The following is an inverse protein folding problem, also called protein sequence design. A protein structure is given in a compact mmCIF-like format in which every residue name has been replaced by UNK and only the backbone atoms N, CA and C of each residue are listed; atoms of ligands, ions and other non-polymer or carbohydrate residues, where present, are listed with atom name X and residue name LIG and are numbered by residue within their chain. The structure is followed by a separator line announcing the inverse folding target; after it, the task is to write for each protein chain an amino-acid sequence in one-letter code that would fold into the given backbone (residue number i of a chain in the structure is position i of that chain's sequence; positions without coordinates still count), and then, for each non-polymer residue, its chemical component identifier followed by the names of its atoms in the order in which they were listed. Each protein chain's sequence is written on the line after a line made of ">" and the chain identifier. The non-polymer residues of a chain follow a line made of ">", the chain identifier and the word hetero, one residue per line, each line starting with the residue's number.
data_IF_434839703204
#
_entry.id   IF_434839703204
#
_cell.length_a   1.000
_cell.length_b   1.000
_cell.length_c   1.000
_cell.angle_alpha   90.00
_cell.angle_beta   90.00
_cell.angle_gamma   90.00
#
_symmetry.space_group_name_H-M   'P 1'
#
loop_
_entity.id
_entity.type
_entity.pdbx_description
1 polymer ?
#
# COMPACT_ATOMS: atom_id res chain seq x y z
N UNK A 1 41.21 19.46 -11.06
CA UNK A 1 40.30 18.61 -11.62
C UNK A 1 39.28 18.48 -10.53
N UNK A 2 38.67 18.84 -9.47
CA UNK A 2 37.60 18.74 -8.65
C UNK A 2 36.82 20.03 -9.55
N UNK A 3 37.85 21.03 -9.65
CA UNK A 3 36.97 22.51 -10.08
C UNK A 3 36.91 22.62 -11.85
N UNK A 4 37.47 21.49 -12.51
CA UNK A 4 36.44 21.30 -13.70
C UNK A 4 35.33 20.01 -13.85
N UNK A 5 35.44 19.12 -13.05
CA UNK A 5 33.96 18.55 -13.37
C UNK A 5 32.63 19.10 -12.24
N UNK A 6 33.46 20.19 -11.46
CA UNK A 6 32.22 21.02 -10.80
C UNK A 6 31.83 21.81 -11.73
N UNK A 7 32.33 22.36 -12.75
CA UNK A 7 31.85 23.24 -13.53
C UNK A 7 31.06 21.79 -14.46
N UNK A 8 31.39 21.08 -14.56
CA UNK A 8 30.80 20.54 -16.06
C UNK A 8 29.14 19.61 -15.52
N UNK A 9 29.11 19.04 -14.27
CA UNK A 9 27.77 18.46 -13.77
C UNK A 9 26.92 19.74 -13.00
N UNK A 10 27.19 20.88 -12.58
CA UNK A 10 26.79 22.13 -12.49
C UNK A 10 25.96 22.66 -13.91
N UNK A 11 26.65 22.66 -14.55
CA UNK A 11 26.46 23.52 -16.16
C UNK A 11 25.40 22.27 -16.19
N UNK A 12 25.41 21.09 -16.67
CA UNK A 12 24.10 19.99 -16.88
C UNK A 12 23.19 20.63 -15.78
N UNK A 13 23.27 20.17 -14.83
CA UNK A 13 21.85 20.59 -13.92
C UNK A 13 21.46 21.71 -13.87
N UNK A 14 22.31 23.39 -13.96
CA UNK A 14 21.85 24.38 -14.64
C UNK A 14 21.29 24.46 -16.00
N UNK A 15 21.35 24.22 -16.45
CA UNK A 15 20.38 23.65 -17.67
C UNK A 15 19.53 23.07 -17.61
N UNK A 16 19.57 22.08 -17.22
CA UNK A 16 18.12 21.14 -16.39
C UNK A 16 17.26 22.10 -15.84
N UNK A 17 17.60 22.79 -14.92
CA UNK A 17 16.97 23.90 -13.96
C UNK A 17 16.12 24.78 -15.44
N UNK A 18 16.96 25.42 -15.93
CA UNK A 18 16.59 26.43 -16.84
C UNK A 18 15.05 25.79 -18.35
N UNK A 19 15.40 24.46 -18.59
CA UNK A 19 14.78 24.02 -19.19
C UNK A 19 13.33 23.72 -18.69
N UNK A 20 13.41 23.31 -17.17
CA UNK A 20 12.56 22.93 -16.73
C UNK A 20 11.58 24.54 -16.47
N UNK A 21 12.13 25.29 -16.11
CA UNK A 21 11.80 26.77 -15.39
C UNK A 21 10.91 27.67 -16.73
N UNK A 22 11.58 27.10 -18.48
CA UNK A 22 10.52 27.71 -19.26
C UNK A 22 9.78 26.78 -19.60
N UNK A 23 9.31 25.40 -19.39
CA UNK A 23 7.95 24.56 -19.47
C UNK A 23 7.32 25.32 -18.36
N UNK A 24 7.58 25.71 -17.27
CA UNK A 24 6.38 26.03 -16.42
C UNK A 24 6.06 27.77 -16.83
N UNK A 25 7.14 28.49 -17.34
CA UNK A 25 6.67 29.61 -18.11
C UNK A 25 5.81 29.92 -18.94
N UNK A 26 5.87 28.99 -19.97
CA UNK A 26 4.86 28.84 -21.08
C UNK A 26 3.62 28.60 -20.55
N UNK A 27 3.18 28.16 -19.55
CA UNK A 27 2.51 27.92 -19.36
C UNK A 27 1.04 29.34 -18.51
N UNK A 28 1.78 30.86 -18.05
CA UNK A 28 1.51 31.46 -17.53
C UNK A 28 1.11 32.71 -18.55
N UNK A 29 1.46 32.39 -19.49
CA UNK A 29 1.31 33.86 -20.50
C UNK A 29 -0.21 33.88 -21.29
N UNK A 30 -0.74 32.18 -21.72
CA UNK A 30 -2.32 32.57 -21.63
C UNK A 30 -3.46 32.90 -20.74
N UNK A 31 -2.80 33.32 -19.47
CA UNK A 31 -4.14 33.69 -18.70
C UNK A 31 -4.91 34.72 -18.62
N UNK A 32 -4.60 36.07 -19.34
CA UNK A 32 -4.67 37.21 -19.50
C UNK A 32 -5.96 37.60 -20.89
N UNK A 33 -6.87 36.59 -21.17
CA UNK A 33 -8.06 36.91 -22.09
C UNK A 33 -9.23 35.52 -21.66
N UNK A 34 -10.53 36.23 -21.57
CA UNK A 34 -11.75 35.59 -21.05
C UNK A 34 -11.89 34.79 -19.40
N UNK A 35 -13.08 35.05 -19.22
CA UNK A 35 -13.42 34.60 -17.71
C UNK A 35 -14.58 33.51 -17.91
N UNK A 36 -14.70 32.53 -18.74
CA UNK A 36 -15.78 31.46 -19.07
C UNK A 36 -15.26 30.22 -18.85
N UNK A 37 -14.01 29.89 -19.34
CA UNK A 37 -13.43 28.29 -19.74
C UNK A 37 -12.07 28.46 -18.60
N UNK A 38 -11.49 28.71 -18.17
CA UNK A 38 -10.52 28.84 -17.23
C UNK A 38 -9.55 27.21 -16.92
N UNK A 39 -10.83 26.47 -16.46
CA UNK A 39 -9.92 25.28 -15.94
C UNK A 39 -9.47 24.34 -17.12
N UNK A 40 -10.44 24.41 -17.53
CA UNK A 40 -10.14 23.25 -19.13
C UNK A 40 -8.77 23.32 -19.57
N UNK A 41 -8.46 24.83 -19.87
CA UNK A 41 -6.84 25.07 -20.48
C UNK A 41 -5.89 25.25 -19.74
N UNK A 42 -6.17 25.71 -18.05
CA UNK A 42 -5.01 25.01 -16.88
C UNK A 42 -4.64 24.14 -17.00
N UNK A 43 -5.43 22.62 -17.08
CA UNK A 43 -5.64 21.83 -17.47
C UNK A 43 -4.15 20.98 -18.39
N UNK A 44 -4.96 21.32 -19.38
CA UNK A 44 -4.22 21.00 -21.09
C UNK A 44 -3.06 21.22 -21.02
N UNK A 45 -2.71 22.57 -20.11
CA UNK A 45 -1.50 23.54 -20.19
C UNK A 45 -0.38 22.92 -19.09
N UNK A 46 -1.39 22.32 -17.86
CA UNK A 46 0.36 21.29 -17.05
C UNK A 46 0.23 20.06 -18.01
N UNK A 47 -0.78 19.22 -18.45
CA UNK A 47 -0.79 17.90 -19.07
C UNK A 47 0.66 18.13 -20.38
N UNK A 48 0.21 19.31 -20.92
CA UNK A 48 1.76 19.52 -22.12
C UNK A 48 2.92 19.71 -21.19
N UNK A 49 3.00 20.55 -20.11
CA UNK A 49 4.29 20.29 -19.52
C UNK A 49 4.50 19.34 -18.83
N UNK A 50 3.51 18.77 -18.25
CA UNK A 50 4.13 17.50 -17.77
C UNK A 50 4.70 16.05 -18.88
N UNK A 51 3.59 16.08 -19.83
CA UNK A 51 4.80 15.55 -21.21
C UNK A 51 6.06 15.51 -21.42
N UNK A 52 6.40 17.46 -21.59
CA UNK A 52 7.48 17.29 -21.99
C UNK A 52 8.80 17.65 -20.55
N UNK A 53 8.45 17.00 -19.05
CA UNK A 53 9.06 17.30 -18.21
C UNK A 53 9.94 16.31 -18.79
N UNK A 54 9.13 14.69 -18.51
CA UNK A 54 10.23 13.56 -18.74
C UNK A 54 11.15 13.18 -19.93
N UNK A 55 11.32 13.68 -21.07
CA UNK A 55 12.45 13.56 -21.83
C UNK A 55 13.50 14.68 -21.46
N UNK A 56 13.01 15.73 -20.80
CA UNK A 56 14.36 16.50 -20.42
C UNK A 56 14.87 16.07 -19.56
N UNK A 57 14.41 15.41 -18.51
CA UNK A 57 15.15 15.28 -16.99
C UNK A 57 15.77 13.81 -17.25
N UNK A 58 14.86 12.72 -18.37
CA UNK A 58 16.15 11.31 -18.99
C UNK A 58 17.22 12.13 -19.66
N UNK A 59 17.03 13.01 -20.64
CA UNK A 59 18.01 13.46 -21.47
C UNK A 59 19.48 14.01 -19.94
N UNK A 60 18.81 14.69 -18.89
CA UNK A 60 19.83 15.43 -18.12
C UNK A 60 20.53 14.00 -17.26
N UNK A 61 19.77 13.61 -16.90
CA UNK A 61 20.15 12.10 -16.23
C UNK A 61 21.41 10.96 -16.84
N UNK A 62 21.09 10.97 -18.28
CA UNK A 62 21.69 10.23 -19.09
C UNK A 62 23.12 11.12 -19.19
N UNK A 63 22.76 12.50 -19.38
CA UNK A 63 24.33 13.43 -19.20
C UNK A 63 24.99 13.12 -17.93
N UNK A 64 24.56 13.04 -17.52
CA UNK A 64 24.95 13.13 -15.52
C UNK A 64 25.48 11.46 -15.65
N UNK A 65 24.75 10.66 -16.16
CA UNK A 65 25.40 8.88 -16.36
C UNK A 65 26.27 9.29 -16.82
N UNK A 66 26.59 9.22 -18.26
CA UNK A 66 27.64 9.02 -18.97
C UNK A 66 28.81 9.84 -18.86
N UNK A 67 28.77 11.15 -17.77
CA UNK A 67 29.85 11.47 -16.95
C UNK A 67 30.40 11.19 -16.31
N UNK A 68 29.73 10.58 -15.39
CA UNK A 68 30.10 10.03 -13.88
C UNK A 68 31.00 8.65 -14.17
N UNK A 69 29.76 7.46 -15.08
CA UNK A 69 30.52 6.66 -15.58
C UNK A 69 31.59 6.55 -16.31
N UNK A 70 31.90 7.41 -17.24
CA UNK A 70 33.49 7.86 -18.08
C UNK A 70 34.32 7.97 -17.30
N UNK A 71 33.72 8.69 -15.88
CA UNK A 71 34.92 8.87 -15.42
C UNK A 71 35.33 7.68 -14.47
N UNK A 72 34.50 7.12 -13.57
CA UNK A 72 34.20 5.75 -12.79
C UNK A 72 35.57 4.88 -14.02
N UNK A 73 35.03 4.51 -15.46
CA UNK A 73 36.24 3.65 -15.81
C UNK A 73 37.42 3.95 -15.99
N UNK A 74 37.86 5.38 -16.85
CA UNK A 74 38.81 6.12 -16.57
C UNK A 74 39.63 6.21 -14.86
N UNK A 75 39.30 6.25 -14.54
CA UNK A 75 40.46 5.92 -12.83
C UNK A 75 40.20 4.81 -12.84
N UNK A 76 39.44 3.32 -12.83
CA UNK A 76 39.58 1.91 -13.31
C UNK A 76 40.40 1.83 -13.98
N UNK A 77 40.84 2.05 -15.37
CA UNK A 77 41.69 1.51 -16.11
C UNK A 77 43.15 2.38 -16.08
N UNK A 78 42.87 3.93 -15.94
CA UNK A 78 44.20 4.75 -15.66
C UNK A 78 45.06 4.30 -14.24
N UNK A 79 44.95 3.98 -13.37
CA UNK A 79 45.35 3.38 -11.92
C UNK A 79 45.40 1.98 -12.07
N UNK A 80 44.65 1.01 -13.39
CA UNK A 80 45.15 -0.44 -13.43
C UNK A 80 44.37 -1.13 -12.22
N UNK A 81 43.23 -0.40 -11.31
CA UNK A 81 42.45 -0.92 -9.82
C UNK A 81 41.84 -1.87 -10.10
N UNK A 82 42.12 -2.47 -10.99
CA UNK A 82 41.52 -4.20 -10.82
C UNK A 82 42.16 -5.07 -10.79
N UNK A 83 43.46 -4.72 -10.43
CA UNK A 83 44.45 -5.74 -10.25
C UNK A 83 45.54 -5.53 -8.41
N UNK A 84 44.99 -4.15 -8.27
CA UNK A 84 45.36 -3.28 -6.89
C UNK A 84 44.69 -3.88 -5.80
N UNK A 85 45.42 -4.96 -5.25
CA UNK A 85 44.71 -5.50 -3.14
C UNK A 85 45.17 -4.16 -2.78
N UNK A 86 45.26 -3.24 -2.38
CA UNK A 86 45.55 -2.13 -1.62
C UNK A 86 45.08 -0.95 -1.85
N UNK A 87 44.20 -0.06 -1.17
CA UNK A 87 44.14 1.32 -0.61
C UNK A 87 43.36 2.14 -1.91
N UNK A 88 43.60 2.33 -3.21
CA UNK A 88 42.90 3.53 -3.84
C UNK A 88 41.25 2.70 -4.21
N UNK A 89 40.16 3.46 -3.25
CA UNK A 89 39.18 3.44 -3.70
C UNK A 89 38.41 4.07 -4.92
N UNK A 90 38.14 3.76 -6.01
CA UNK A 90 37.58 4.02 -7.13
C UNK A 90 36.46 4.99 -6.48
N UNK A 91 36.09 4.72 -5.56
CA UNK A 91 34.67 5.31 -4.83
C UNK A 91 34.76 6.26 -3.71
N UNK A 92 36.31 6.33 -3.12
CA UNK A 92 36.77 7.31 -2.76
C UNK A 92 37.00 8.36 -3.62
N UNK A 93 37.85 8.33 -4.45
CA UNK A 93 38.07 9.55 -5.59
C UNK A 93 36.93 9.77 -6.40
N UNK A 94 35.90 9.10 -6.65
CA UNK A 94 34.71 9.59 -7.44
C UNK A 94 34.06 10.38 -6.19
N UNK A 95 34.28 10.47 -4.97
CA UNK A 95 33.20 11.03 -3.88
C UNK A 95 34.15 12.51 -3.89
N UNK A 96 35.57 12.47 -3.91
CA UNK A 96 36.33 13.60 -4.06
C UNK A 96 35.80 14.39 -5.73
N UNK A 97 35.82 13.48 -6.48
CA UNK A 97 35.37 14.33 -8.16
C UNK A 97 34.42 15.36 -7.59
N UNK A 98 33.32 14.23 -7.54
CA UNK A 98 32.29 14.70 -7.38
C UNK A 98 31.03 14.98 -6.29
N UNK A 99 32.16 15.58 -5.56
CA UNK A 99 31.41 15.81 -4.28
C UNK A 99 30.26 16.87 -3.84
N UNK A 100 29.97 17.42 -4.83
CA UNK A 100 28.63 18.73 -4.79
C UNK A 100 27.76 17.65 -5.61
N UNK A 101 27.61 16.95 -6.43
CA UNK A 101 26.94 16.32 -7.25
C UNK A 101 25.38 15.93 -6.18
N UNK A 102 25.69 15.21 -4.86
CA UNK A 102 24.85 15.01 -4.21
C UNK A 102 23.61 16.18 -3.83
N UNK A 103 24.70 16.94 -3.20
CA UNK A 103 23.79 18.62 -3.06
C UNK A 103 22.82 19.26 -4.02
N UNK A 104 23.60 19.36 -5.31
CA UNK A 104 23.04 19.42 -6.34
C UNK A 104 22.20 18.67 -7.45
N UNK A 105 21.79 17.49 -7.27
CA UNK A 105 20.72 16.48 -7.30
C UNK A 105 19.04 16.84 -6.08
N UNK A 106 19.59 16.68 -5.31
CA UNK A 106 18.64 17.72 -4.42
C UNK A 106 18.16 18.77 -4.30
N UNK A 107 18.87 19.73 -4.66
CA UNK A 107 18.36 21.04 -5.20
C UNK A 107 17.59 20.89 -6.45
N UNK A 108 18.09 20.49 -7.54
CA UNK A 108 17.31 19.65 -8.40
C UNK A 108 15.90 19.41 -8.23
N UNK A 109 15.71 18.40 -7.42
CA UNK A 109 14.45 18.01 -6.74
C UNK A 109 13.75 18.59 -6.19
N UNK A 110 14.09 19.60 -5.48
CA UNK A 110 13.20 20.50 -4.42
C UNK A 110 13.16 21.63 -5.57
N UNK A 111 13.46 22.15 -6.79
CA UNK A 111 13.21 23.39 -7.44
C UNK A 111 12.25 22.79 -8.36
N UNK A 112 12.18 21.21 -8.71
CA UNK A 112 10.95 20.77 -9.50
C UNK A 112 9.69 20.54 -8.71
N UNK A 113 10.02 20.14 -7.00
CA UNK A 113 8.56 20.37 -6.35
C UNK A 113 8.36 21.92 -5.98
N UNK A 114 9.07 23.25 -6.38
CA UNK A 114 8.63 24.48 -5.64
C UNK A 114 7.67 24.85 -7.13
N UNK A 115 8.07 24.20 -8.26
CA UNK A 115 7.22 24.41 -9.82
C UNK A 115 5.90 23.50 -9.55
N UNK A 116 5.60 22.36 -9.88
CA UNK A 116 4.39 21.52 -9.52
C UNK A 116 5.21 20.21 -8.99
N UNK A 117 4.44 20.22 -7.92
CA UNK A 117 5.06 18.84 -7.34
C UNK A 117 4.21 17.61 -7.53
N UNK A 118 3.58 17.60 -8.48
CA UNK A 118 3.40 16.26 -9.59
C UNK A 118 4.60 15.44 -10.41
N UNK A 119 5.49 17.02 -10.54
CA UNK A 119 7.07 16.64 -11.12
C UNK A 119 7.80 15.29 -10.51
N UNK A 120 7.03 15.52 -9.44
CA UNK A 120 8.32 14.36 -8.69
C UNK A 120 7.60 12.49 -8.92
N UNK A 121 6.58 12.53 -9.56
CA UNK A 121 5.89 11.34 -9.76
C UNK A 121 7.03 10.90 -10.90
N UNK A 122 6.74 11.87 -12.21
CA UNK A 122 8.15 11.95 -13.38
C UNK A 122 9.31 11.08 -12.62
N UNK A 123 10.22 11.75 -11.88
CA UNK A 123 11.14 12.49 -11.55
C UNK A 123 11.55 10.94 -10.43
N UNK A 124 10.26 10.57 -9.78
CA UNK A 124 10.66 8.98 -9.55
C UNK A 124 10.08 8.01 -10.30
N UNK A 125 9.47 7.97 -11.30
CA UNK A 125 9.64 6.97 -12.45
C UNK A 125 10.72 6.68 -12.86
N UNK A 126 11.56 7.96 -13.70
CA UNK A 126 12.39 8.09 -13.78
C UNK A 126 13.97 7.30 -13.60
N UNK A 127 14.26 7.77 -12.34
CA UNK A 127 15.21 7.30 -10.97
C UNK A 127 15.00 5.66 -10.66
N UNK A 128 13.75 5.67 -10.74
CA UNK A 128 13.05 4.16 -10.50
C UNK A 128 13.55 3.21 -11.74
N UNK A 129 13.65 3.39 -13.14
CA UNK A 129 13.61 2.86 -14.25
C UNK A 129 15.29 2.84 -14.37
N UNK A 130 16.43 4.19 -13.70
CA UNK A 130 17.73 3.75 -13.35
C UNK A 130 17.87 2.96 -12.54
N UNK A 131 17.62 2.60 -11.56
CA UNK A 131 17.27 2.16 -10.76
C UNK A 131 17.43 0.20 -10.90
N UNK A 132 16.55 -0.34 -11.60
CA UNK A 132 16.26 -1.51 -12.65
C UNK A 132 17.53 -1.61 -13.38
N UNK A 133 18.04 -0.38 -13.96
CA UNK A 133 18.44 -0.82 -15.56
C UNK A 133 19.98 -1.04 -14.46
N UNK A 134 20.42 -0.31 -13.28
CA UNK A 134 21.54 -0.87 -12.67
C UNK A 134 21.88 -2.26 -12.06
N UNK A 135 20.44 -2.83 -11.26
CA UNK A 135 20.43 -4.16 -10.69
C UNK A 135 20.06 -5.08 -11.81
N UNK A 136 19.93 -5.07 -13.27
CA UNK A 136 20.41 -6.01 -14.11
C UNK A 136 21.26 -6.02 -14.95
N UNK A 137 22.41 -6.01 -14.40
CA UNK A 137 23.40 -6.07 -14.99
C UNK A 137 23.89 -7.15 -14.77
N UNK A 138 24.44 -8.08 -14.91
CA UNK A 138 25.67 -9.43 -14.72
C UNK A 138 26.35 -9.03 -13.23
N UNK A 139 26.14 -9.96 -12.64
CA UNK A 139 27.36 -10.10 -11.08
C UNK A 139 28.97 -10.61 -12.00
N UNK A 140 29.41 -10.34 -12.72
CA UNK A 140 30.53 -11.14 -13.42
C UNK A 140 31.65 -10.31 -13.33
N UNK A 141 31.74 -10.11 -11.88
CA UNK A 141 33.36 -9.34 -11.52
C UNK A 141 33.33 -9.37 -9.88
N UNK A 142 34.18 -10.13 -9.86
CA UNK A 142 35.13 -9.68 -8.13
C UNK A 142 34.74 -8.11 -7.84
N UNK A 143 34.36 -8.19 -6.66
CA UNK A 143 34.79 -6.86 -6.18
C UNK A 143 33.96 -5.08 -6.24
N UNK A 144 33.18 -5.28 -5.21
CA UNK A 144 32.67 -4.17 -4.47
C UNK A 144 31.74 -4.50 -3.73
N UNK A 145 31.75 -4.19 -2.42
CA UNK A 145 30.44 -4.35 -1.33
C UNK A 145 29.77 -3.31 -1.82
N UNK A 146 30.00 -1.97 -2.38
CA UNK A 146 29.08 -1.30 -2.22
C UNK A 146 28.48 -0.50 -3.74
N UNK A 147 28.77 -1.29 -4.87
CA UNK A 147 28.26 -0.77 -5.51
C UNK A 147 28.97 0.58 -6.52
N UNK A 148 28.45 0.72 -7.86
CA UNK A 148 29.15 1.73 -8.54
C UNK A 148 28.81 3.26 -7.66
N UNK A 149 29.08 4.43 -8.16
CA UNK A 149 29.14 5.87 -7.47
C UNK A 149 27.89 6.11 -7.78
N UNK A 150 27.62 5.86 -9.46
CA UNK A 150 26.14 6.04 -9.73
C UNK A 150 25.08 5.07 -8.95
N UNK A 151 25.11 3.94 -8.64
CA UNK A 151 24.01 3.63 -8.06
C UNK A 151 23.91 3.71 -6.54
N UNK A 152 25.16 4.65 -5.65
CA UNK A 152 24.86 4.91 -4.88
C UNK A 152 24.37 6.13 -4.37
N UNK A 153 24.59 7.32 -5.63
CA UNK A 153 23.87 8.48 -6.04
C UNK A 153 22.51 8.34 -6.15
N UNK A 154 21.94 7.87 -6.85
CA UNK A 154 20.57 7.60 -7.06
C UNK A 154 19.39 7.03 -6.24
N UNK A 155 20.07 6.27 -5.10
CA UNK A 155 19.07 5.69 -3.77
C UNK A 155 18.87 7.00 -3.30
N UNK A 156 19.47 8.19 -2.39
CA UNK A 156 19.37 9.00 -1.71
C UNK A 156 18.19 9.94 -2.60
N UNK A 157 18.67 9.80 -4.04
CA UNK A 157 17.39 10.67 -5.01
C UNK A 157 16.19 10.21 -4.70
N UNK A 158 15.96 8.78 -5.10
CA UNK A 158 14.80 7.76 -4.92
C UNK A 158 13.86 8.51 -3.55
N UNK A 159 14.66 8.48 -2.78
CA UNK A 159 14.28 8.42 -1.10
C UNK A 159 14.09 10.44 -1.08
N UNK A 160 14.58 11.17 -1.18
CA UNK A 160 14.27 12.60 -1.41
C UNK A 160 13.31 12.97 -2.24
N UNK A 161 12.84 12.01 -3.85
CA UNK A 161 11.93 12.43 -4.11
C UNK A 161 10.62 11.54 -4.19
N UNK A 162 10.62 10.88 -2.97
CA UNK A 162 9.82 9.86 -2.37
C UNK A 162 8.94 11.31 -0.93
N UNK A 163 10.03 11.92 -0.14
CA UNK A 163 9.81 12.30 0.94
C UNK A 163 9.31 13.60 0.14
N UNK A 164 9.31 14.26 -0.89
CA UNK A 164 8.70 14.70 -1.56
C UNK A 164 6.86 14.93 -2.14
N UNK A 165 6.94 13.67 -2.80
CA UNK A 165 5.94 13.23 -3.55
C UNK A 165 4.83 12.81 -1.95
N UNK A 166 5.07 12.38 -0.70
CA UNK A 166 4.47 12.16 0.31
C UNK A 166 4.13 13.19 1.01
N UNK A 167 4.91 14.79 0.74
CA UNK A 167 4.81 15.42 1.32
C UNK A 167 3.29 16.41 0.55
N UNK A 168 3.41 16.11 -0.77
CA UNK A 168 2.40 16.48 -1.24
C UNK A 168 1.20 15.47 -0.98
N UNK A 169 1.22 14.61 -1.19
CA UNK A 169 -0.06 13.74 -0.75
C UNK A 169 -0.82 14.52 1.06
N UNK A 170 0.23 14.82 1.79
CA UNK A 170 -0.06 14.94 3.03
C UNK A 170 -0.64 16.99 2.88
N UNK A 171 0.16 17.39 1.82
CA UNK A 171 -0.82 18.74 1.68
C UNK A 171 -1.86 18.80 1.13
N UNK A 172 -2.50 17.70 0.07
CA UNK A 172 -3.48 17.74 -0.24
C UNK A 172 -4.78 16.80 0.82
N UNK A 173 -4.47 15.83 1.36
CA UNK A 173 -5.04 15.32 2.50
C UNK A 173 -5.17 16.50 3.60
N UNK A 174 -4.54 17.96 3.38
CA UNK A 174 -4.73 18.85 4.67
C UNK A 174 -5.88 20.00 4.00
N UNK A 175 -5.81 20.10 2.56
CA UNK A 175 -6.62 20.74 1.39
C UNK A 175 -7.98 19.70 1.33
N UNK A 176 -8.28 18.92 1.91
CA UNK A 176 -9.73 18.43 1.58
C UNK A 176 -10.26 18.42 2.79
N UNK A 177 -9.30 18.12 4.22
CA UNK A 177 -9.79 18.88 5.49
C UNK A 177 -10.70 20.20 6.10
N UNK A 178 -9.46 20.99 5.10
CA UNK A 178 -9.87 22.52 5.21
C UNK A 178 -11.30 22.82 4.12
N UNK A 179 -11.47 22.07 3.61
CA UNK A 179 -12.45 22.29 2.69
C UNK A 179 -13.70 22.71 3.54
N UNK A 180 -14.66 23.39 3.12
CA UNK A 180 -15.72 24.26 3.62
C UNK A 180 -17.20 23.68 3.00
N UNK A 181 -18.15 24.08 3.28
CA UNK A 181 -19.33 23.53 2.75
C UNK A 181 -19.71 25.00 1.52
N UNK A 182 -20.09 24.40 0.92
CA UNK A 182 -20.57 25.44 -0.52
C UNK A 182 -21.78 26.29 0.08
N UNK A 183 -21.61 27.38 0.13
CA UNK A 183 -22.63 28.78 0.53
C UNK A 183 -23.89 28.69 -0.63
N UNK A 184 -23.31 28.38 -1.67
CA UNK A 184 -23.92 28.43 -3.09
C UNK A 184 -25.40 27.91 -3.28
N UNK A 185 -26.31 28.33 -3.91
CA UNK A 185 -27.58 27.70 -3.85
C UNK A 185 -27.68 26.46 -4.50
N UNK A 186 -26.82 26.18 -5.22
CA UNK A 186 -26.95 24.27 -5.98
C UNK A 186 -25.14 23.65 -5.93
N UNK A 187 -25.45 22.75 -4.97
CA UNK A 187 -24.33 21.78 -4.71
C UNK A 187 -23.75 21.52 -5.75
N UNK A 188 -22.67 22.31 -6.87
CA UNK A 188 -21.61 21.38 -7.77
C UNK A 188 -21.01 21.12 -6.90
N UNK A 189 -19.83 20.18 -8.02
CA UNK A 189 -18.54 19.28 -7.45
C UNK A 189 -17.56 20.04 -6.97
N UNK A 190 -17.44 19.43 -5.67
CA UNK A 190 -16.31 20.44 -4.95
C UNK A 190 -14.82 19.95 -5.41
N UNK A 191 -14.16 21.10 -4.77
CA UNK A 191 -12.94 21.64 -5.57
C UNK A 191 -12.11 20.22 -5.11
N UNK A 192 -11.98 19.47 -3.83
CA UNK A 192 -11.04 18.29 -3.66
C UNK A 192 -11.38 17.35 -3.93
N UNK A 193 -13.13 16.95 -5.20
CA UNK A 193 -12.47 16.59 -6.23
C UNK A 193 -12.14 16.35 -7.53
N UNK A 194 -12.25 17.09 -7.42
CA UNK A 194 -11.55 17.56 -9.44
C UNK A 194 -9.70 17.98 -8.97
N UNK A 195 -9.36 18.24 -7.86
CA UNK A 195 -7.81 18.30 -7.23
C UNK A 195 -7.50 16.20 -6.98
N UNK A 196 -8.45 15.66 -6.41
CA UNK A 196 -7.99 14.53 -6.25
C UNK A 196 -8.29 14.12 -8.06
N UNK A 197 -9.20 14.25 -9.16
CA UNK A 197 -9.02 13.81 -10.48
C UNK A 197 -8.04 14.28 -11.00
N UNK A 198 -7.44 15.38 -11.26
CA UNK A 198 -6.46 15.86 -11.73
C UNK A 198 -4.72 15.10 -10.87
N UNK A 199 -4.93 14.84 -9.84
CA UNK A 199 -3.70 13.87 -9.05
C UNK A 199 -3.59 12.65 -9.83
N UNK A 200 -5.14 12.00 -9.87
CA UNK A 200 -5.32 10.31 -10.41
C UNK A 200 -4.81 10.27 -11.87
N UNK A 201 -5.31 11.30 -12.58
CA UNK A 201 -4.92 11.53 -13.98
C UNK A 201 -3.63 11.73 -14.10
N UNK A 202 -2.81 12.15 -13.65
CA UNK A 202 -1.41 12.34 -13.38
C UNK A 202 -0.66 11.20 -12.89
N UNK A 203 -1.42 10.35 -12.31
CA UNK A 203 -0.73 9.38 -11.61
C UNK A 203 -0.75 8.45 -12.87
N UNK A 204 -1.63 8.13 -13.22
CA UNK A 204 -2.11 7.41 -14.15
C UNK A 204 -1.10 7.47 -15.35
N UNK A 205 -1.09 8.85 -15.92
CA UNK A 205 -0.11 9.39 -17.26
C UNK A 205 1.15 8.83 -16.57
N UNK A 206 1.86 8.78 -15.61
CA UNK A 206 2.98 8.26 -15.16
C UNK A 206 3.37 6.73 -15.53
N UNK A 207 2.43 6.46 -14.38
CA UNK A 207 3.17 5.25 -13.91
C UNK A 207 2.32 3.99 -14.77
N UNK A 208 1.03 4.33 -15.07
CA UNK A 208 0.02 3.41 -16.37
C UNK A 208 -0.79 2.69 -14.96
N UNK A 209 -1.96 2.06 -15.44
CA UNK A 209 -2.70 1.21 -14.08
C UNK A 209 -2.35 0.01 -13.25
N UNK A 210 -2.42 0.39 -12.19
CA UNK A 210 -2.15 -0.91 -11.05
C UNK A 210 -0.73 -0.90 -11.05
N UNK A 211 -0.49 0.36 -10.71
CA UNK A 211 1.22 0.72 -10.44
C UNK A 211 1.24 0.71 -8.61
N UNK A 212 1.74 -0.33 -7.79
CA UNK A 212 2.09 -0.53 -6.46
C UNK A 212 2.64 0.91 -6.03
N UNK A 213 3.38 1.46 -6.29
CA UNK A 213 4.05 2.19 -6.02
C UNK A 213 3.29 3.73 -5.77
N UNK A 214 2.11 3.63 -6.11
CA UNK A 214 0.53 4.80 -5.99
C UNK A 214 -0.05 4.42 -5.15
N UNK A 215 -0.37 2.94 -4.28
CA UNK A 215 -1.47 2.40 -4.06
C UNK A 215 -1.43 2.92 -2.83
N UNK A 216 -0.82 2.89 -2.19
CA UNK A 216 -0.89 4.01 -0.46
C UNK A 216 -1.51 4.92 -0.70
N UNK A 217 -0.74 6.09 -1.79
CA UNK A 217 -1.05 7.24 -1.97
C UNK A 217 -2.61 7.66 -2.28
N UNK A 218 -3.11 6.72 -3.30
CA UNK A 218 -4.58 6.70 -3.70
C UNK A 218 -5.87 6.07 -2.60
N UNK A 219 -4.92 5.31 -1.74
CA UNK A 219 -5.66 5.18 -0.79
C UNK A 219 -6.11 5.69 0.75
N UNK A 220 -4.97 6.51 0.83
CA UNK A 220 -5.27 7.48 1.63
C UNK A 220 -5.65 9.12 1.37
N UNK A 221 -5.22 8.92 0.04
CA UNK A 221 -6.62 10.13 -0.30
C UNK A 221 -8.06 10.36 -0.78
N UNK A 222 -8.29 8.78 -0.96
CA UNK A 222 -9.77 8.45 -1.51
C UNK A 222 -10.01 8.08 -0.19
N UNK A 223 -9.34 7.60 1.12
CA UNK A 223 -10.20 7.89 2.19
C UNK A 223 -10.16 9.01 2.95
N UNK A 224 -9.77 9.58 2.59
CA UNK A 224 -9.89 11.35 3.03
C UNK A 224 -10.74 12.16 2.86
N UNK A 225 -10.57 11.73 1.04
CA UNK A 225 -11.97 12.50 0.13
C UNK A 225 -13.23 12.01 0.54
N UNK A 226 -13.55 10.58 1.05
CA UNK A 226 -14.71 10.21 1.17
C UNK A 226 -15.00 10.85 2.98
N UNK A 227 -14.22 10.76 3.59
CA UNK A 227 -14.69 11.36 5.41
C UNK A 227 -15.24 12.78 4.88
N UNK A 228 -13.96 13.41 4.15
CA UNK A 228 -14.69 15.10 3.83
C UNK A 228 -15.60 15.11 3.27
N UNK A 229 -15.69 14.67 2.33
CA UNK A 229 -17.47 14.40 1.32
C UNK A 229 -18.20 14.13 2.89
N UNK A 230 -18.41 13.30 3.17
CA UNK A 230 -19.47 12.90 4.36
C UNK A 230 -19.18 14.10 5.16
N UNK A 231 -18.63 14.66 5.50
CA UNK A 231 -18.92 15.73 6.76
C UNK A 231 -19.03 17.07 6.07
N UNK A 232 -18.20 17.39 4.91
CA UNK A 232 -18.84 18.58 4.32
C UNK A 232 -20.86 18.33 3.26
N UNK A 233 -21.00 17.23 3.51
CA UNK A 233 -22.36 16.63 2.89
C UNK A 233 -22.77 16.94 4.12
N UNK A 234 -22.91 16.44 5.34
CA UNK A 234 -23.43 16.54 7.03
C UNK A 234 -23.83 17.61 7.21
N UNK A 235 -22.98 18.67 7.07
CA UNK A 235 -22.23 20.18 7.39
C UNK A 235 -23.60 21.21 6.84
N UNK A 236 -23.66 20.45 5.41
CA UNK A 236 -24.66 21.23 4.51
C UNK A 236 -25.92 21.56 4.85
N UNK A 237 -26.53 22.42 4.93
CA UNK A 237 -28.30 22.52 5.26
C UNK A 237 -28.77 22.06 3.84
N UNK A 238 -28.06 21.77 2.79
CA UNK A 238 -28.73 21.78 1.37
C UNK A 238 -28.13 20.60 0.45
N UNK A 239 -27.53 19.82 1.31
CA UNK A 239 -27.48 18.94 0.34
C UNK A 239 -27.84 17.69 0.77
N UNK A 240 -29.17 17.14 -0.09
CA UNK A 240 -30.04 15.48 -0.39
C UNK A 240 -29.35 15.05 1.19
N UNK A 241 -30.46 13.94 1.76
CA UNK A 241 -29.18 12.82 2.50
C UNK A 241 -28.89 11.73 2.38
N UNK A 242 -29.05 11.56 0.69
CA UNK A 242 -28.70 10.52 -0.07
C UNK A 242 -28.43 10.57 -1.43
N UNK A 243 -27.12 10.72 -2.31
CA UNK A 243 -26.62 10.50 -3.48
C UNK A 243 -26.78 9.25 -4.07
N UNK A 244 -27.45 8.75 -4.58
CA UNK A 244 -27.69 7.58 -5.26
C UNK A 244 -26.50 6.55 -5.71
N UNK A 245 -25.60 7.88 -6.59
CA UNK A 245 -24.46 7.16 -7.05
C UNK A 245 -22.95 7.12 -6.52
N UNK A 246 -23.29 7.24 -5.57
CA UNK A 246 -22.43 7.24 -4.45
C UNK A 246 -22.61 5.46 -3.36
N UNK A 247 -23.73 5.15 -3.54
CA UNK A 247 -24.23 4.24 -2.44
C UNK A 247 -23.72 2.32 -3.35
N UNK A 248 -23.83 2.73 -4.50
CA UNK A 248 -23.30 1.33 -4.89
C UNK A 248 -22.12 1.26 -5.26
N UNK A 249 -20.64 2.16 -4.75
CA UNK A 249 -19.33 2.26 -4.51
C UNK A 249 -19.25 2.04 -3.18
N UNK A 250 -19.94 2.08 -2.11
CA UNK A 250 -20.02 2.56 -0.67
C UNK A 250 -20.27 0.77 -0.48
N UNK A 251 -21.44 0.81 -1.28
CA UNK A 251 -21.79 -0.64 -1.02
C UNK A 251 -20.80 -1.71 -1.04
N UNK A 252 -19.93 -1.23 -2.30
CA UNK A 252 -18.94 -2.65 -3.03
C UNK A 252 -17.79 -2.45 -1.87
N UNK A 253 -17.33 -1.47 -1.99
CA UNK A 253 -16.12 -0.90 -0.73
C UNK A 253 -16.12 -1.38 0.45
N UNK A 254 -17.12 -1.47 1.39
CA UNK A 254 -17.84 -2.08 2.34
C UNK A 254 -18.00 -3.81 2.27
N UNK A 255 -18.27 -4.43 1.15
CA UNK A 255 -18.18 -5.47 1.03
C UNK A 255 -17.19 -6.11 0.72
N UNK A 256 -15.93 -5.84 0.10
CA UNK A 256 -14.94 -6.02 -0.18
C UNK A 256 -13.45 -6.06 1.28
N UNK A 257 -14.05 -4.63 1.99
CA UNK A 257 -13.58 -4.45 3.47
C UNK A 257 -14.01 -6.14 4.25
N UNK A 258 -15.45 -6.37 4.32
CA UNK A 258 -16.03 -7.27 4.57
C UNK A 258 -15.56 -8.84 3.94
N UNK A 259 -15.35 -8.93 2.69
CA UNK A 259 -14.94 -10.18 2.25
C UNK A 259 -13.05 -10.44 2.64
N UNK A 260 -12.12 -9.16 2.71
CA UNK A 260 -11.30 -9.54 3.17
C UNK A 260 -10.64 -9.41 4.37
N UNK A 261 -11.49 -8.89 5.21
CA UNK A 261 -11.60 -9.23 6.85
C UNK A 261 -12.42 -10.83 7.24
N UNK A 262 -13.19 -10.77 6.39
CA UNK A 262 -13.51 -12.91 6.06
C UNK A 262 -12.71 -13.43 5.67
N UNK A 263 -12.48 -13.49 5.23
CA UNK A 263 -10.96 -14.50 4.37
C UNK A 263 -9.46 -14.12 5.44
N UNK A 264 -9.27 -12.80 5.79
CA UNK A 264 -8.02 -12.75 7.15
C UNK A 264 -8.36 -13.98 8.07
N UNK A 265 -10.25 -13.71 8.66
CA UNK A 265 -10.19 -14.25 9.79
C UNK A 265 -10.30 -16.04 9.40
N UNK A 266 -10.67 -16.16 8.45
CA UNK A 266 -10.91 -17.71 7.67
C UNK A 266 -8.93 -17.98 7.87
N UNK A 267 -7.95 -17.25 6.82
CA UNK A 267 -6.45 -17.60 7.03
C UNK A 267 -6.33 -17.60 8.83
N UNK A 268 -6.52 -17.16 9.31
CA UNK A 268 -6.43 -16.56 10.55
C UNK A 268 -6.59 -17.51 11.54
N UNK A 269 -8.21 -18.57 11.25
CA UNK A 269 -8.89 -19.28 12.06
C UNK A 269 -8.11 -20.83 11.79
N UNK A 270 -6.99 -20.91 10.98
CA UNK A 270 -5.76 -21.82 11.08
C UNK A 270 -5.79 -22.32 12.63
N UNK A 271 -6.05 -23.52 12.51
CA UNK A 271 -5.86 -24.82 13.95
C UNK A 271 -6.69 -25.04 14.91
N UNK A 272 -7.94 -24.01 15.98
CA UNK A 272 -8.29 -24.16 17.06
C UNK A 272 -9.46 -25.46 17.09
N UNK A 273 -9.85 -25.83 16.03
CA UNK A 273 -10.90 -26.78 15.71
C UNK A 273 -10.74 -27.42 14.47
N UNK A 274 -9.63 -27.67 13.71
CA UNK A 274 -8.99 -28.04 12.42
C UNK A 274 -9.56 -29.65 11.76
N UNK A 275 -9.83 -30.39 12.90
CA UNK A 275 -10.14 -31.67 12.76
C UNK A 275 -11.67 -31.99 12.77
N UNK A 276 -12.18 -31.14 13.65
CA UNK A 276 -13.58 -31.17 14.02
C UNK A 276 -14.34 -30.34 12.73
N UNK A 277 -13.31 -29.20 12.35
CA UNK A 277 -14.15 -28.29 10.79
C UNK A 277 -13.97 -29.30 9.53
N UNK A 278 -12.50 -30.39 9.33
CA UNK A 278 -12.86 -31.30 8.44
C UNK A 278 -13.59 -32.42 7.99
N UNK A 279 -14.47 -32.58 9.61
CA UNK A 279 -15.03 -33.57 9.58
C UNK A 279 -16.80 -33.02 9.24
N UNK A 280 -16.72 -32.02 9.58
CA UNK A 280 -18.26 -31.58 9.92
C UNK A 280 -18.46 -31.04 7.82
N UNK A 281 -17.26 -30.41 7.50
CA UNK A 281 -17.16 -30.21 6.02
C UNK A 281 -17.28 -31.49 4.87
N UNK A 282 -16.87 -32.31 5.25
CA UNK A 282 -16.94 -34.04 4.85
C UNK A 282 -18.22 -34.46 4.92
N UNK A 283 -18.98 -34.31 5.83
CA UNK A 283 -20.54 -34.59 6.41
C UNK A 283 -21.73 -33.45 5.87
N UNK A 284 -21.10 -32.25 5.38
CA UNK A 284 -21.99 -31.51 4.10
C UNK A 284 -21.57 -31.57 2.69
N UNK A 285 -20.62 -31.83 2.53
CA UNK A 285 -20.07 -31.91 1.13
C UNK A 285 -21.16 -34.00 1.16
N UNK A 286 -20.92 -34.25 1.52
CA UNK A 286 -21.61 -36.02 1.47
C UNK A 286 -23.28 -35.38 1.10
N UNK A 287 -23.58 -34.81 2.39
CA UNK A 287 -25.24 -33.90 2.08
C UNK A 287 -25.29 -33.20 0.71
N UNK A 288 -25.02 -32.45 0.60
CA UNK A 288 -24.77 -31.86 -0.84
C UNK A 288 -24.55 -32.46 -1.86
N UNK A 289 -24.16 -34.07 -2.25
CA UNK A 289 -23.68 -35.11 -2.96
C UNK A 289 -25.01 -35.69 -2.76
N UNK A 290 -25.99 -35.27 -2.19
CA UNK A 290 -27.62 -36.20 -2.56
C UNK A 290 -27.96 -36.62 -1.18
N UNK A 291 -26.76 -37.21 -0.17
CA UNK A 291 -26.90 -38.31 1.03
C UNK A 291 -28.40 -38.10 1.60
N UNK A 292 -28.87 -38.95 2.34
CA UNK A 292 -29.93 -38.65 3.16
C UNK A 292 -29.12 -38.51 4.30
N UNK A 293 -29.79 -37.21 5.03
CA UNK A 293 -29.07 -36.77 6.72
C UNK A 293 -29.68 -38.12 7.41
N UNK A 294 -30.74 -38.98 7.36
CA UNK A 294 -30.30 -40.27 8.63
C UNK A 294 -29.46 -41.39 7.68
N UNK A 295 -28.98 -41.11 6.73
CA UNK A 295 -28.33 -42.21 6.36
C UNK A 295 -26.79 -41.75 6.68
N UNK A 296 -26.46 -40.48 7.27
CA UNK A 296 -24.88 -40.23 7.22
C UNK A 296 -24.43 -41.14 8.37
N UNK A 297 -25.08 -41.19 9.19
CA UNK A 297 -24.61 -42.18 10.29
C UNK A 297 -24.27 -43.35 10.39
N UNK A 298 -24.62 -44.48 9.30
CA UNK A 298 -24.50 -45.46 8.72
C UNK A 298 -23.28 -45.36 7.73
N UNK A 299 -23.02 -44.07 6.93
CA UNK A 299 -21.58 -44.39 6.49
C UNK A 299 -20.36 -44.72 7.03
N UNK A 300 -19.37 -45.48 7.22
CA UNK A 300 -18.36 -46.15 7.64
C UNK A 300 -17.32 -44.90 7.93
N UNK A 301 -17.37 -43.90 7.39
CA UNK A 301 -16.03 -42.75 7.82
C UNK A 301 -17.23 -41.71 8.91
N UNK A 302 -18.69 -41.59 8.27
CA UNK A 302 -19.42 -40.78 9.65
C UNK A 302 -19.99 -41.54 10.71
N UNK A 303 -19.52 -42.31 11.22
CA UNK A 303 -20.30 -43.21 12.05
C UNK A 303 -20.11 -42.34 13.70
N UNK A 304 -21.39 -42.92 14.07
CA UNK A 304 -21.34 -42.24 15.54
C UNK A 304 -20.14 -42.45 16.80
N UNK A 305 -19.42 -43.34 16.35
CA UNK A 305 -18.28 -43.80 17.55
C UNK A 305 -17.08 -42.65 16.86
N UNK A 306 -16.90 -41.99 15.50
CA UNK A 306 -15.99 -41.04 15.07
C UNK A 306 -16.04 -40.05 15.34
N UNK A 307 -17.85 -39.49 15.06
CA UNK A 307 -18.06 -38.08 16.13
C UNK A 307 -17.52 -38.36 17.40
N UNK A 308 -17.82 -39.17 18.06
CA UNK A 308 -17.60 -39.16 19.39
C UNK A 308 -16.13 -39.02 19.50
N UNK A 309 -15.42 -39.89 19.31
CA UNK A 309 -13.93 -39.82 19.20
C UNK A 309 -13.24 -37.87 18.93
N UNK A 310 -14.14 -37.39 17.78
CA UNK A 310 -13.35 -36.22 17.15
C UNK A 310 -14.09 -35.61 18.66
N UNK A 311 -15.32 -35.34 18.96
CA UNK A 311 -15.70 -34.54 20.12
C UNK A 311 -14.72 -34.64 21.23
N UNK A 312 -14.28 -35.86 21.71
CA UNK A 312 -13.75 -36.01 22.90
C UNK A 312 -12.29 -35.71 23.36
N UNK A 313 -11.45 -35.41 21.46
CA UNK A 313 -10.57 -34.40 21.01
C UNK A 313 -11.18 -32.83 21.40
N UNK A 314 -11.74 -32.23 21.48
CA UNK A 314 -11.90 -30.68 21.74
C UNK A 314 -12.49 -30.57 22.89
N UNK A 315 -12.17 -30.74 24.32
CA UNK A 315 -12.95 -30.15 25.22
C UNK A 315 -12.60 -28.48 25.46
N UNK A 316 -13.70 -28.27 26.03
CA UNK A 316 -13.91 -26.79 25.94
C UNK A 316 -12.44 -26.04 27.06
N UNK A 317 -11.45 -26.82 27.11
CA UNK A 317 -9.94 -26.13 27.80
C UNK A 317 -9.02 -26.49 26.51
N UNK A 318 -9.00 -27.35 25.70
CA UNK A 318 -8.69 -27.52 23.95
C UNK A 318 -8.87 -26.08 23.32
N UNK A 319 -9.96 -25.90 23.20
CA UNK A 319 -11.04 -24.99 22.86
C UNK A 319 -10.81 -23.32 23.01
N UNK A 320 -10.56 -23.38 23.87
CA UNK A 320 -9.69 -21.85 25.18
C UNK A 320 -8.48 -21.64 24.60
N UNK A 321 -7.66 -22.93 24.52
CA UNK A 321 -6.10 -22.74 24.72
C UNK A 321 -5.78 -22.51 22.89
N UNK A 322 -6.43 -23.38 21.89
CA UNK A 322 -6.60 -22.93 20.69
C UNK A 322 -6.99 -21.43 20.31
N UNK A 323 -7.73 -20.61 21.17
CA UNK A 323 -8.24 -19.28 20.89
C UNK A 323 -7.53 -18.21 21.22
N UNK A 324 -6.46 -19.26 22.32
CA UNK A 324 -5.76 -18.25 22.77
C UNK A 324 -4.45 -18.17 22.19
N UNK A 325 -3.81 -18.79 21.35
CA UNK A 325 -2.95 -18.72 19.87
C UNK A 325 -3.43 -18.21 19.27
N UNK A 326 -5.09 -17.93 18.67
CA UNK A 326 -5.25 -17.49 17.82
C UNK A 326 -4.67 -15.67 18.24
N UNK A 327 -5.12 -15.36 18.73
CA UNK A 327 -4.84 -14.33 19.79
C UNK A 327 -3.97 -13.63 19.34
N UNK A 328 -2.69 -14.46 19.65
CA UNK A 328 -0.74 -14.29 19.61
C UNK A 328 -0.86 -14.18 18.08
N UNK A 329 -1.12 -14.88 17.55
CA UNK A 329 -1.15 -14.68 15.67
C UNK A 329 -1.84 -13.55 15.64
N UNK A 330 -2.78 -13.16 15.52
CA UNK A 330 -3.69 -11.87 15.12
C UNK A 330 -3.34 -10.97 15.87
N UNK A 331 -2.63 -10.86 17.39
CA UNK A 331 -1.69 -9.70 17.26
C UNK A 331 -0.26 -9.37 16.84
N UNK A 332 0.74 -10.78 16.32
CA UNK A 332 1.56 -10.79 15.69
C UNK A 332 1.62 -10.26 14.37
N UNK A 333 0.83 -10.25 13.56
CA UNK A 333 0.34 -10.01 12.21
C UNK A 333 -0.77 -8.87 11.98
N UNK A 334 -0.93 -8.20 13.56
CA UNK A 334 -1.60 -6.59 12.69
C UNK A 334 -0.46 -5.38 13.58
N UNK A 335 -0.74 -4.54 12.44
CA UNK A 335 -0.33 -3.09 13.31
C UNK A 335 -0.65 -2.66 14.57
N UNK A 336 0.12 -1.79 15.31
CA UNK A 336 -0.28 -1.42 16.59
C UNK A 336 -1.48 -0.50 16.89
N UNK A 337 -2.18 -0.34 15.66
CA UNK A 337 -3.30 0.28 16.16
C UNK A 337 -4.10 -0.49 16.47
N UNK A 338 -4.66 -0.45 18.18
CA UNK A 338 -5.56 -0.86 18.99
C UNK A 338 -6.94 -0.38 18.44
N UNK A 339 -7.14 -0.13 17.38
CA UNK A 339 -8.52 -0.49 17.09
C UNK A 339 -9.32 -1.16 16.05
N UNK A 340 -7.52 -1.73 15.24
CA UNK A 340 -8.00 -2.80 14.19
C UNK A 340 -8.38 -4.08 14.68
N UNK A 341 -7.25 -4.38 16.03
CA UNK A 341 -7.36 -5.58 16.95
C UNK A 341 -9.16 -5.75 17.26
N UNK A 342 -9.43 -4.91 17.99
CA UNK A 342 -10.98 -5.24 18.70
C UNK A 342 -11.93 -5.67 17.19
N UNK A 343 -11.86 -4.97 16.33
CA UNK A 343 -12.65 -5.38 14.96
C UNK A 343 -12.36 -6.52 14.68
N UNK A 344 -11.13 -6.77 13.86
CA UNK A 344 -10.82 -8.32 13.83
C UNK A 344 -11.46 -9.29 14.94
N UNK A 345 -11.61 -8.83 16.15
CA UNK A 345 -11.36 -9.86 17.19
C UNK A 345 -12.87 -9.91 17.33
N UNK A 346 -13.46 -9.00 16.98
CA UNK A 346 -15.41 -9.61 17.23
C UNK A 346 -15.72 -10.23 15.92
N UNK A 347 -14.90 -10.06 15.07
CA UNK A 347 -15.28 -10.43 13.69
C UNK A 347 -14.64 -12.27 13.66
N UNK A 348 -13.62 -12.46 14.36
CA UNK A 348 -13.41 -14.02 14.90
C UNK A 348 -14.47 -14.45 15.52
N UNK A 349 -15.06 -13.70 16.61
CA UNK A 349 -15.58 -14.30 17.02
C UNK A 349 -17.06 -14.46 16.74
N UNK A 350 -17.52 -14.13 16.08
CA UNK A 350 -18.74 -14.02 14.84
C UNK A 350 -19.13 -15.02 13.95
N UNK A 351 -17.49 -15.42 13.54
CA UNK A 351 -17.55 -16.85 12.32
C UNK A 351 -17.36 -17.77 13.30
N UNK A 352 -16.80 -17.96 14.39
CA UNK A 352 -16.51 -18.81 15.24
C UNK A 352 -17.98 -19.48 15.81
N UNK A 353 -18.76 -18.77 16.18
CA UNK A 353 -20.03 -18.75 17.08
C UNK A 353 -20.97 -19.58 15.67
N UNK A 354 -21.02 -18.68 14.57
CA UNK A 354 -21.59 -19.41 13.35
C UNK A 354 -21.24 -20.57 13.15
N UNK A 355 -20.01 -21.10 13.00
CA UNK A 355 -19.32 -22.41 12.54
C UNK A 355 -19.75 -23.40 14.07
N UNK A 356 -19.90 -23.21 14.98
CA UNK A 356 -20.35 -23.88 16.26
C UNK A 356 -21.87 -24.57 16.34
N UNK A 357 -22.79 -23.27 15.59
CA UNK A 357 -24.02 -23.24 15.70
C UNK A 357 -24.40 -24.36 14.26
N UNK A 358 -23.43 -24.43 13.53
CA UNK A 358 -23.74 -25.00 12.32
C UNK A 358 -23.20 -26.18 12.34
N UNK A 359 -22.14 -26.75 13.53
CA UNK A 359 -22.18 -27.86 13.79
C UNK A 359 -23.16 -28.53 14.33
N UNK A 360 -23.32 -27.95 15.67
CA UNK A 360 -24.49 -28.17 16.34
C UNK A 360 -25.94 -28.90 15.48
N UNK A 361 -26.65 -27.73 14.22
CA UNK A 361 -27.47 -28.38 13.68
C UNK A 361 -26.99 -29.62 12.84
N UNK A 362 -25.83 -29.93 12.56
CA UNK A 362 -25.38 -30.60 11.60
C UNK A 362 -25.35 -32.12 12.50
N UNK A 363 -25.17 -31.57 13.66
CA UNK A 363 -25.18 -33.03 14.92
C UNK A 363 -26.93 -33.31 14.96
N UNK A 364 -28.08 -32.01 15.05
CA UNK A 364 -29.22 -32.29 15.32
C UNK A 364 -29.83 -33.22 14.14
N UNK A 365 -29.17 -32.54 12.94
CA UNK A 365 -29.77 -33.23 11.55
C UNK A 365 -29.51 -35.00 11.47
N UNK A 366 -28.38 -35.02 11.43
CA UNK A 366 -27.86 -36.73 10.98
C UNK A 366 -26.99 -37.20 11.91
N UNK A 367 -27.58 -37.03 13.74
CA UNK A 367 -27.38 -38.14 14.83
C UNK A 367 -28.33 -37.76 15.57
N UNK A 368 -29.63 -37.29 15.70
CA UNK A 368 -30.83 -37.01 15.97
C UNK A 368 -31.05 -38.03 17.73
N UNK A 369 -30.95 -39.37 17.25
CA UNK A 369 -30.89 -40.23 17.96
C UNK A 369 -30.03 -40.74 18.93
N UNK A 370 -28.79 -39.91 19.01
CA UNK A 370 -27.24 -40.38 19.23
C UNK A 370 -26.97 -39.93 20.85
N UNK A 371 -27.61 -38.40 21.03
CA UNK A 371 -27.70 -37.78 22.14
C UNK A 371 -26.20 -36.97 22.30
N UNK A 372 -25.82 -37.10 21.02
CA UNK A 372 -24.28 -36.01 21.05
C UNK A 372 -24.46 -34.74 20.47
N UNK A 373 -24.02 -34.35 21.80
CA UNK A 373 -24.02 -32.60 21.48
C UNK A 373 -21.77 -32.33 22.00
N UNK A 374 -21.49 -31.04 21.43
CA UNK A 374 -20.79 -30.37 21.30
C UNK A 374 -20.65 -30.59 23.41
N UNK A 375 -19.43 -30.55 24.14
CA UNK A 375 -18.61 -30.36 25.13
C UNK A 375 -18.95 -29.27 25.92
N UNK A 376 -19.02 -27.81 25.16
CA UNK A 376 -19.40 -26.60 25.75
C UNK A 376 -20.34 -26.06 24.90
N UNK A 377 -20.96 -24.91 25.85
CA UNK A 377 -21.92 -23.96 24.99
C UNK A 377 -21.46 -22.46 24.50
N UNK A 378 -22.70 -22.21 23.56
CA UNK A 378 -22.33 -20.99 22.93
C UNK A 378 -22.22 -19.94 24.19
N UNK A 379 -22.65 -20.43 25.50
CA UNK A 379 -22.29 -19.01 26.30
C UNK A 379 -20.92 -19.34 26.71
N UNK A 380 -20.55 -20.75 27.02
CA UNK A 380 -19.24 -21.13 27.29
C UNK A 380 -18.12 -20.58 26.60
N UNK A 381 -18.44 -20.20 25.25
CA UNK A 381 -17.30 -19.37 24.03
C UNK A 381 -17.41 -18.22 24.28
N UNK A 382 -18.49 -17.48 24.08
CA UNK A 382 -18.63 -16.36 24.44
C UNK A 382 -17.56 -15.65 25.66
N UNK A 383 -18.06 -16.42 26.82
CA UNK A 383 -17.16 -16.49 28.14
C UNK A 383 -15.80 -16.16 27.57
N UNK A 384 -15.38 -17.56 26.92
CA UNK A 384 -13.81 -17.61 26.77
C UNK A 384 -12.98 -16.49 25.76
N UNK A 385 -14.18 -16.03 24.72
CA UNK A 385 -13.59 -14.92 23.99
C UNK A 385 -13.45 -13.38 24.83
N UNK A 386 -14.51 -13.31 25.82
CA UNK A 386 -14.54 -11.93 26.62
C UNK A 386 -13.53 -12.09 27.17
N UNK A 387 -12.72 -13.43 28.06
CA UNK A 387 -11.80 -13.56 29.14
C UNK A 387 -10.52 -13.42 28.50
N UNK A 388 -10.49 -13.43 26.86
CA UNK A 388 -9.38 -13.97 26.36
C UNK A 388 -9.22 -12.11 25.95
N UNK A 389 -10.42 -11.44 25.46
CA UNK A 389 -10.57 -9.99 25.02
C UNK A 389 -9.84 -9.28 26.82
N UNK A 390 -9.99 -9.32 27.46
CA UNK A 390 -10.20 -8.49 28.99
C UNK A 390 -8.79 -8.96 29.60
N UNK A 391 -8.11 -10.26 29.15
CA UNK A 391 -6.77 -10.25 29.51
C UNK A 391 -6.08 -9.36 29.36
N UNK A 392 -5.04 -8.52 29.97
CA UNK A 392 -4.03 -7.96 29.99
C UNK A 392 -2.70 -8.55 29.46
N UNK A 393 -2.20 -7.68 28.41
CA UNK A 393 -0.86 -7.68 27.77
C UNK A 393 -0.05 -7.94 28.59
N UNK A 394 0.31 -9.76 28.86
CA UNK A 394 1.14 -9.67 29.76
C UNK A 394 2.43 -9.55 28.61
N UNK A 395 3.12 -8.69 29.47
CA UNK A 395 4.71 -8.19 29.07
C UNK A 395 5.09 -9.54 28.09
N UNK A 396 5.87 -9.49 27.45
CA UNK A 396 6.89 -10.13 27.15
C UNK A 396 8.48 -9.85 27.92
N UNK A 397 8.16 -9.92 28.88
CA UNK A 397 9.39 -10.41 29.69
C UNK A 397 10.20 -11.59 28.57
N UNK A 398 11.07 -11.65 28.43
CA UNK A 398 12.20 -13.00 27.56
C UNK A 398 13.09 -11.88 26.57
#
# INVERSE_FOLDING_TARGET
>A
MQAFFYRLYHEIIQQGIQTILSLTKSSKHDSNKNDGDNCSVLVVSQSNALKQFKPVFESRMDQLRSLVTSEEVFIMEFFCLDNCKDEMDTFACMKLLFSGLPDGMSELIRLCENQNALFSMFILQVLSQIATEINEKPKDSNKSLAGSFWSQLIKPCIADTRAVLQKHVQSLNLLFRESKPSRKARCGVLNMTKVYENFAESSLLVFGSGAKIMEQAHSDLICCLMNELDRVASESVKTPPELPSLNDTRKEAKARYQRALQEYSMNCMGRPLEELHNFFEQVQSALDSGVRPDAICYQMAFQKHMLQKIIKEYPGKEVKKGLEALRRKVEKNLSDEGSLFLVVWRSIQSEVTKQCMFYEELIRKCYADSGLSLDFTIDDLQRYFSEIADAPKRHMMG
#
